data_IF_248462324339
#
_entry.id   IF_248462324339
#
_cell.length_a   1.000
_cell.length_b   1.000
_cell.length_c   1.000
_cell.angle_alpha   90.00
_cell.angle_beta   90.00
_cell.angle_gamma   90.00
#
_symmetry.space_group_name_H-M   'P 1'
#
loop_
_entity.id
_entity.type
_entity.pdbx_description
1 polymer ?
#
# COMPACT_ATOMS: atom_id res chain seq x y z
N UNK A 1 13.79 21.18 28.25
CA UNK A 1 13.02 19.59 28.57
C UNK A 1 12.45 19.49 27.24
N UNK A 2 12.85 18.37 26.66
CA UNK A 2 11.87 18.01 24.99
C UNK A 2 10.41 17.92 25.61
N UNK A 3 9.51 18.08 24.53
CA UNK A 3 7.99 18.75 24.36
C UNK A 3 7.23 16.97 25.17
N UNK A 4 7.96 16.02 24.66
CA UNK A 4 7.32 14.85 25.32
C UNK A 4 7.36 14.45 26.67
N UNK A 5 8.48 14.96 27.14
CA UNK A 5 8.88 14.70 28.66
C UNK A 5 8.21 16.03 29.75
N UNK A 6 7.74 17.05 29.16
CA UNK A 6 7.37 18.06 29.82
C UNK A 6 5.53 17.56 30.38
N UNK A 7 5.23 16.77 28.91
CA UNK A 7 3.83 16.40 28.70
C UNK A 7 3.40 15.34 29.70
N UNK A 8 4.42 14.52 28.97
CA UNK A 8 4.05 13.06 30.45
C UNK A 8 4.61 12.93 31.42
N UNK A 9 5.43 13.36 31.95
CA UNK A 9 6.05 13.71 32.88
C UNK A 9 6.22 14.73 34.12
N UNK A 10 5.91 15.70 33.35
CA UNK A 10 5.57 16.98 34.31
C UNK A 10 3.95 17.35 34.61
N UNK A 11 3.20 17.57 33.36
CA UNK A 11 2.25 17.91 33.45
C UNK A 11 0.95 16.44 33.26
N UNK A 12 1.56 15.25 33.68
CA UNK A 12 0.84 14.01 33.46
C UNK A 12 -0.30 13.85 32.36
N UNK A 13 -0.16 14.72 31.23
CA UNK A 13 -0.57 14.38 30.41
C UNK A 13 -0.41 14.06 29.13
N UNK A 14 -1.57 12.94 28.67
CA UNK A 14 -1.28 12.16 27.15
C UNK A 14 -1.24 13.52 25.86
N UNK A 15 -2.13 14.40 26.07
CA UNK A 15 -2.71 15.38 24.87
C UNK A 15 -1.63 16.22 24.61
N UNK A 16 -0.76 14.94 23.79
CA UNK A 16 0.74 15.57 22.95
C UNK A 16 0.60 14.97 21.62
N UNK A 17 -0.06 15.38 20.11
CA UNK A 17 -0.02 14.39 19.38
C UNK A 17 0.72 15.67 18.36
N UNK A 18 1.72 14.97 16.99
CA UNK A 18 2.24 15.77 16.31
C UNK A 18 1.48 15.65 15.03
N UNK A 19 1.56 16.80 14.07
CA UNK A 19 1.48 17.18 12.36
C UNK A 19 1.58 15.89 11.81
N UNK A 20 2.63 14.57 12.17
CA UNK A 20 2.57 13.20 11.99
C UNK A 20 1.73 12.55 11.74
N UNK A 21 0.35 12.87 12.61
CA UNK A 21 -0.62 12.25 12.92
C UNK A 21 -1.07 12.23 11.16
N UNK A 22 -1.36 13.01 10.97
CA UNK A 22 -1.66 13.38 9.55
C UNK A 22 -1.18 12.97 8.55
N UNK A 23 -0.44 12.37 9.01
CA UNK A 23 1.01 11.99 7.68
C UNK A 23 1.22 10.42 7.58
N UNK A 24 2.00 10.50 8.73
CA UNK A 24 2.27 8.69 8.96
C UNK A 24 2.09 7.61 10.07
N UNK A 25 1.07 8.50 10.69
CA UNK A 25 -0.21 7.30 11.17
C UNK A 25 -0.48 5.92 10.87
N UNK A 26 -0.92 6.27 9.65
CA UNK A 26 -1.45 4.83 9.13
C UNK A 26 -0.29 3.69 8.27
N UNK A 27 0.80 4.33 8.29
CA UNK A 27 2.00 3.60 7.86
C UNK A 27 2.67 3.33 9.43
N UNK A 28 2.45 4.27 10.07
CA UNK A 28 2.69 3.29 11.93
C UNK A 28 2.27 2.20 12.11
N UNK A 29 0.80 2.20 12.56
CA UNK A 29 0.18 1.37 12.74
C UNK A 29 0.14 0.31 11.48
N UNK A 30 0.77 0.15 10.27
CA UNK A 30 0.83 -0.63 9.68
C UNK A 30 1.86 -1.72 9.24
N UNK A 31 3.07 -0.80 10.01
CA UNK A 31 4.16 -1.50 10.46
C UNK A 31 4.39 -2.51 11.45
N UNK A 32 3.15 -1.62 12.89
CA UNK A 32 3.23 -1.85 13.87
C UNK A 32 1.98 -3.48 13.75
N UNK A 33 0.57 -3.57 12.85
CA UNK A 33 0.43 -4.59 12.69
C UNK A 33 1.19 -5.82 11.74
N UNK A 34 1.96 -5.16 10.79
CA UNK A 34 2.82 -6.71 9.96
C UNK A 34 3.56 -7.23 10.63
N UNK A 35 4.88 -5.95 10.49
CA UNK A 35 6.21 -6.39 11.19
C UNK A 35 6.75 -6.39 13.09
N UNK A 36 5.71 -5.54 13.59
CA UNK A 36 5.80 -5.11 15.18
C UNK A 36 6.88 -4.37 15.69
N UNK A 37 7.27 -3.87 14.34
CA UNK A 37 8.37 -2.70 14.65
C UNK A 37 8.19 -1.75 13.35
N UNK A 38 8.42 -0.19 13.78
CA UNK A 38 8.15 1.10 12.59
C UNK A 38 9.44 0.93 11.55
N UNK A 39 9.10 2.08 10.67
CA UNK A 39 10.13 2.57 9.90
C UNK A 39 10.42 1.15 8.63
N UNK A 40 10.48 1.55 7.26
CA UNK A 40 11.32 0.37 6.20
C UNK A 40 11.89 -0.32 6.82
N UNK A 41 12.32 -1.69 6.37
CA UNK A 41 13.33 -2.69 6.45
C UNK A 41 14.52 -2.38 4.96
N UNK A 42 13.85 -1.45 3.83
CA UNK A 42 15.12 -1.19 3.13
C UNK A 42 15.44 -0.05 3.07
N UNK A 43 16.58 0.29 1.83
CA UNK A 43 16.41 1.42 1.67
C UNK A 43 16.97 2.76 0.79
N UNK A 44 17.55 3.74 0.24
CA UNK A 44 17.11 4.45 -1.28
C UNK A 44 18.16 3.34 -1.78
N UNK A 45 19.02 2.61 -1.98
CA UNK A 45 20.04 1.95 -2.54
C UNK A 45 19.09 0.64 -3.51
N UNK A 46 18.13 0.68 -2.95
CA UNK A 46 17.60 0.15 -3.90
C UNK A 46 16.97 0.31 -4.99
N UNK A 47 17.16 1.49 -5.12
CA UNK A 47 16.89 2.32 -6.04
C UNK A 47 17.35 1.85 -7.59
N UNK A 48 18.71 1.81 -7.15
CA UNK A 48 19.64 1.65 -8.63
C UNK A 48 19.84 0.22 -8.55
N UNK A 49 18.82 -0.73 -7.65
CA UNK A 49 18.91 -2.02 -8.12
C UNK A 49 17.54 -2.47 -8.56
N UNK A 50 16.78 -1.77 -8.68
CA UNK A 50 15.78 -2.49 -8.59
C UNK A 50 15.13 -2.65 -10.20
N UNK A 51 14.42 -3.54 -10.47
CA UNK A 51 13.78 -3.77 -11.97
C UNK A 51 12.34 -3.34 -12.79
N UNK A 52 11.19 -2.81 -11.19
CA UNK A 52 10.71 -2.27 -11.46
C UNK A 52 9.80 -1.52 -10.28
N UNK A 53 9.75 -0.35 -10.50
CA UNK A 53 9.08 0.79 -9.37
C UNK A 53 7.53 1.27 -10.02
N UNK A 54 6.65 0.82 -8.56
CA UNK A 54 5.49 0.82 -8.45
C UNK A 54 5.28 1.72 -7.78
N UNK A 55 4.34 2.95 -7.86
CA UNK A 55 3.87 4.23 -7.64
C UNK A 55 2.33 4.28 -7.25
N UNK A 56 2.04 3.95 -6.02
CA UNK A 56 1.23 3.97 -5.34
C UNK A 56 0.24 5.26 -4.69
N UNK A 57 -0.15 5.83 -5.64
CA UNK A 57 -0.69 7.70 -5.29
C UNK A 57 0.44 8.73 -4.95
N UNK A 58 2.15 8.38 -5.46
CA UNK A 58 3.20 8.89 -5.14
C UNK A 58 3.48 10.30 -6.09
N UNK A 59 3.31 10.78 -6.23
CA UNK A 59 3.74 12.15 -6.56
C UNK A 59 5.22 12.69 -6.63
N UNK A 60 5.89 11.83 -6.83
CA UNK A 60 7.32 11.94 -6.36
C UNK A 60 8.20 13.12 -7.05
N UNK A 61 7.81 13.19 -8.26
CA UNK A 61 8.31 14.02 -8.90
C UNK A 61 8.31 15.48 -8.43
N UNK A 62 7.27 16.30 -7.83
CA UNK A 62 6.93 17.25 -7.19
C UNK A 62 7.85 16.91 -5.34
N UNK A 63 7.20 15.71 -5.15
CA UNK A 63 7.26 15.81 -3.92
C UNK A 63 8.56 14.90 -3.12
N UNK A 64 8.97 14.32 -3.74
CA UNK A 64 10.42 13.40 -3.44
C UNK A 64 11.84 13.77 -4.32
N UNK A 65 11.52 14.76 -5.08
CA UNK A 65 12.74 15.21 -6.34
C UNK A 65 14.06 14.78 -6.37
N UNK A 66 14.08 14.24 -5.42
CA UNK A 66 16.02 13.68 -5.25
C UNK A 66 15.36 12.17 -5.46
N UNK A 67 14.81 11.46 -4.90
CA UNK A 67 14.36 9.78 -5.10
C UNK A 67 13.74 9.95 -6.89
N UNK A 68 12.84 11.22 -6.96
CA UNK A 68 12.32 10.26 -8.52
C UNK A 68 13.79 10.76 -9.52
N UNK A 69 14.61 11.87 -9.31
CA UNK A 69 15.80 11.53 -10.19
C UNK A 69 16.63 10.62 -10.40
N UNK A 70 16.77 9.66 -8.82
CA UNK A 70 17.33 8.51 -9.31
C UNK A 70 16.62 7.47 -9.82
N UNK A 71 15.46 7.24 -9.65
CA UNK A 71 14.07 6.50 -10.28
C UNK A 71 14.33 7.08 -11.67
N UNK A 72 13.97 8.53 -12.40
CA UNK A 72 14.44 8.42 -13.64
C UNK A 72 15.73 7.66 -13.90
N UNK A 73 17.00 8.16 -13.63
CA UNK A 73 18.04 7.94 -13.59
C UNK A 73 18.57 6.15 -13.87
N UNK A 74 17.69 5.56 -13.22
CA UNK A 74 17.68 3.93 -13.34
C UNK A 74 16.67 3.21 -14.52
N UNK A 75 15.76 4.01 -14.63
CA UNK A 75 14.75 4.04 -15.71
C UNK A 75 15.46 4.31 -17.24
N UNK A 76 15.88 5.50 -17.20
CA UNK A 76 16.24 5.85 -18.43
C UNK A 76 18.07 5.18 -19.05
N UNK A 77 18.70 4.82 -18.00
CA UNK A 77 19.71 3.91 -18.37
C UNK A 77 19.85 2.87 -18.98
N UNK A 78 18.54 1.76 -17.82
CA UNK A 78 18.50 0.08 -18.41
C UNK A 78 16.60 0.20 -19.12
N UNK A 79 16.62 -0.32 -20.19
CA UNK A 79 15.02 -0.52 -20.84
C UNK A 79 14.21 -1.22 -20.48
N UNK A 80 15.02 -2.28 -19.50
CA UNK A 80 14.54 -3.24 -18.92
C UNK A 80 13.53 -2.74 -17.84
N UNK A 81 14.31 -2.19 -16.85
CA UNK A 81 13.38 -1.04 -16.32
C UNK A 81 11.99 -0.83 -15.87
N UNK A 82 11.18 -1.26 -15.39
CA UNK A 82 9.87 -0.57 -16.03
C UNK A 82 9.02 0.29 -14.42
N UNK A 83 8.41 1.62 -14.87
CA UNK A 83 8.17 2.39 -13.83
C UNK A 83 6.24 2.81 -14.07
N UNK A 84 5.70 1.91 -13.27
CA UNK A 84 3.64 2.30 -13.27
C UNK A 84 4.00 3.03 -11.70
N UNK A 85 2.48 3.84 -12.78
CA UNK A 85 2.56 4.84 -11.87
C UNK A 85 0.98 4.97 -11.43
N UNK A 86 0.25 4.80 -10.66
CA UNK A 86 -0.97 4.77 -9.93
C UNK A 86 -1.34 6.01 -9.23
N UNK A 87 -2.22 6.74 -9.80
CA UNK A 87 -2.72 7.89 -9.10
C UNK A 87 -4.63 8.55 -9.37
N UNK A 88 -4.98 9.05 -8.80
CA UNK A 88 -6.94 9.55 -8.73
C UNK A 88 -6.49 10.61 -9.99
N UNK A 89 -5.19 11.09 -10.11
CA UNK A 89 -5.35 12.54 -11.66
C UNK A 89 -3.89 12.21 -12.08
N UNK A 90 -4.07 12.96 -13.42
CA UNK A 90 -2.50 12.50 -14.08
C UNK A 90 -1.82 14.17 -13.12
N UNK A 91 -0.29 13.84 -13.03
CA UNK A 91 0.86 14.44 -12.65
C UNK A 91 2.33 14.57 -13.54
N UNK A 92 2.94 15.12 -12.47
CA UNK A 92 4.36 15.18 -13.38
C UNK A 92 5.15 13.67 -13.31
N UNK A 93 4.74 12.92 -12.14
CA UNK A 93 5.07 11.34 -12.45
C UNK A 93 4.84 10.55 -13.65
N UNK A 94 3.82 11.12 -14.37
CA UNK A 94 3.25 9.91 -15.29
C UNK A 94 3.85 10.39 -16.66
N UNK A 95 4.56 11.32 -16.69
CA UNK A 95 5.91 11.94 -17.79
C UNK A 95 7.09 10.03 -18.09
N UNK A 96 7.25 9.47 -17.03
CA UNK A 96 8.32 8.69 -17.13
C UNK A 96 7.42 7.17 -16.64
N UNK A 97 6.24 7.24 -16.82
CA UNK A 97 5.26 5.87 -16.75
C UNK A 97 5.27 4.78 -17.95
N UNK A 98 5.69 3.57 -17.58
CA UNK A 98 5.49 2.75 -18.89
C UNK A 98 4.03 2.29 -18.98
N UNK A 99 3.64 2.22 -17.47
CA UNK A 99 2.09 1.92 -17.17
C UNK A 99 1.49 3.17 -16.37
N UNK A 100 0.58 4.10 -16.95
CA UNK A 100 0.26 5.00 -15.99
C UNK A 100 -1.48 4.97 -15.56
N UNK A 101 -1.66 4.65 -14.48
CA UNK A 101 -2.92 4.06 -14.34
C UNK A 101 -3.80 5.75 -13.75
N UNK A 102 -4.82 5.81 -13.96
CA UNK A 102 -5.94 6.68 -13.24
C UNK A 102 -6.89 6.13 -12.94
N UNK A 103 -7.44 5.80 -11.46
CA UNK A 103 -8.09 4.96 -10.83
C UNK A 103 -9.13 5.99 -9.84
N UNK A 104 -10.63 5.27 -10.19
CA UNK A 104 -11.48 6.04 -9.16
C UNK A 104 -10.81 5.54 -7.23
N UNK A 105 -11.01 6.89 -6.36
CA UNK A 105 -10.66 7.20 -5.27
C UNK A 105 -11.16 5.81 -4.65
N UNK A 106 -10.27 5.30 -3.38
CA UNK A 106 -10.56 4.35 -2.72
C UNK A 106 -10.84 3.36 -3.43
N UNK A 107 -10.53 2.84 -4.67
CA UNK A 107 -10.24 1.25 -5.53
C UNK A 107 -8.89 1.22 -5.67
N UNK A 108 -7.94 1.45 -4.93
CA UNK A 108 -6.52 1.03 -4.64
C UNK A 108 -6.60 -0.39 -3.77
N UNK A 109 -7.75 -0.30 -2.92
CA UNK A 109 -7.90 -1.30 -1.74
C UNK A 109 -8.55 -2.46 -2.91
N UNK A 110 -9.13 -2.63 -4.39
CA UNK A 110 -9.91 -3.63 -4.31
C UNK A 110 -8.45 -4.23 -6.18
N UNK A 111 -7.64 -3.26 -6.49
CA UNK A 111 -6.01 -3.46 -7.00
C UNK A 111 -5.02 -4.40 -5.99
N UNK A 112 -5.40 -3.71 -5.21
CA UNK A 112 -4.50 -4.76 -4.16
C UNK A 112 -4.81 -5.94 -4.39
N UNK A 113 -6.09 -6.48 -3.81
CA UNK A 113 -6.42 -7.70 -3.42
C UNK A 113 -6.63 -9.12 -4.67
N UNK A 114 -6.80 -7.61 -5.88
CA UNK A 114 -6.87 -8.46 -6.99
C UNK A 114 -5.26 -8.73 -7.98
N UNK A 115 -3.99 -7.86 -7.17
CA UNK A 115 -2.75 -8.63 -7.48
C UNK A 115 -2.46 -9.49 -6.55
N UNK A 116 -2.98 -9.86 -5.77
CA UNK A 116 -2.65 -11.10 -4.25
C UNK A 116 -3.51 -12.40 -5.38
N UNK A 117 -4.79 -11.91 -5.71
CA UNK A 117 -5.48 -12.97 -6.18
C UNK A 117 -4.84 -13.69 -7.80
N UNK A 118 -4.13 -12.66 -8.02
CA UNK A 118 -2.85 -12.97 -9.74
C UNK A 118 -2.17 -13.42 -9.33
N UNK A 119 -1.46 -13.47 -8.15
CA UNK A 119 -0.35 -14.06 -7.83
C UNK A 119 -0.53 -15.30 -7.44
N UNK A 120 -1.97 -15.92 -6.95
CA UNK A 120 -2.50 -17.14 -6.26
C UNK A 120 -2.91 -17.66 -7.57
N UNK A 121 -3.72 -17.38 -8.41
CA UNK A 121 -4.05 -17.96 -9.87
C UNK A 121 -3.06 -18.22 -10.70
N UNK A 122 -1.70 -17.52 -10.75
CA UNK A 122 -1.01 -18.15 -11.68
C UNK A 122 0.31 -18.86 -10.63
N UNK A 123 -0.05 -19.26 -9.48
CA UNK A 123 0.81 -20.29 -8.73
C UNK A 123 2.57 -19.31 -8.50
N UNK A 124 2.37 -18.27 -8.44
CA UNK A 124 3.44 -17.14 -8.56
C UNK A 124 3.82 -17.07 -6.39
N UNK A 125 3.23 -17.71 -6.14
CA UNK A 125 3.46 -17.51 -4.44
C UNK A 125 4.85 -18.38 -4.09
N UNK A 126 6.01 -17.19 -3.67
CA UNK A 126 6.88 -18.44 -2.81
C UNK A 126 6.59 -19.15 -1.46
N UNK A 127 6.64 -20.39 -1.76
CA UNK A 127 6.59 -21.14 -1.46
C UNK A 127 6.95 -21.34 0.15
N UNK A 128 8.54 -21.13 -0.44
CA UNK A 128 10.09 -21.22 0.77
C UNK A 128 9.59 -20.18 2.13
N UNK A 129 9.19 -18.77 1.32
CA UNK A 129 9.50 -17.73 2.10
C UNK A 129 7.89 -17.54 2.73
N UNK A 130 6.85 -17.93 2.31
CA UNK A 130 5.75 -17.53 2.60
C UNK A 130 5.21 -19.13 3.86
N UNK A 131 5.79 -20.15 3.82
CA UNK A 131 5.70 -21.11 4.29
C UNK A 131 6.59 -20.78 6.18
N UNK A 132 7.96 -20.49 5.84
CA UNK A 132 8.38 -20.59 6.98
C UNK A 132 8.71 -18.49 7.66
N UNK A 133 8.07 -17.60 7.13
CA UNK A 133 8.00 -16.47 7.47
C UNK A 133 6.80 -15.51 7.76
N UNK A 134 5.55 -16.26 7.28
CA UNK A 134 4.45 -15.32 6.91
C UNK A 134 3.28 -15.98 7.74
N UNK A 135 2.42 -15.31 8.03
CA UNK A 135 1.24 -15.85 9.01
C UNK A 135 0.31 -14.99 8.17
N UNK A 136 -1.49 -15.58 8.51
CA UNK A 136 -2.28 -15.08 8.01
C UNK A 136 -3.33 -14.61 9.29
N UNK A 137 -3.97 -13.68 8.70
CA UNK A 137 -5.52 -13.14 9.65
C UNK A 137 -6.06 -12.52 8.70
N UNK A 138 -7.31 -12.59 9.52
CA UNK A 138 -8.67 -11.80 8.87
C UNK A 138 -8.67 -10.51 9.89
N UNK A 139 -8.85 -9.49 9.37
CA UNK A 139 -9.24 -8.12 10.03
C UNK A 139 -10.88 -8.55 10.14
N UNK A 140 -11.14 -7.30 11.51
CA UNK A 140 -12.34 -7.28 11.50
C UNK A 140 -12.90 -5.67 10.45
N UNK A 141 -14.05 -6.01 9.93
CA UNK A 141 -14.32 -4.78 9.09
C UNK A 141 -15.34 -4.28 9.11
N UNK A 142 -16.45 -3.18 8.32
CA UNK A 142 -17.10 -2.14 8.99
C UNK A 142 -17.19 -1.52 10.09
N UNK A 143 -15.97 -0.51 9.87
CA UNK A 143 -15.17 -0.19 11.50
C UNK A 143 -15.57 1.08 11.46
N UNK A 144 -16.32 1.50 10.54
CA UNK A 144 -16.60 3.26 10.80
C UNK A 144 -15.42 4.34 10.27
N UNK A 145 -15.25 5.31 10.18
CA UNK A 145 -14.61 6.24 9.71
C UNK A 145 -14.12 7.60 10.93
N UNK A 146 -13.99 6.99 11.40
CA UNK A 146 -13.02 8.07 13.22
C UNK A 146 -14.01 9.22 12.77
N UNK A 147 -15.42 9.36 13.25
CA UNK A 147 -16.13 11.00 13.02
C UNK A 147 -16.28 10.31 14.38
N UNK A 148 -17.41 11.77 15.35
CA UNK A 148 -17.60 11.66 15.90
C UNK A 148 -18.61 10.78 16.36
N UNK A 149 -18.99 10.13 17.71
CA UNK A 149 -19.59 9.07 17.70
C UNK A 149 -21.49 9.06 17.67
N UNK A 150 -21.61 10.73 17.03
CA UNK A 150 -22.93 11.05 17.27
C UNK A 150 -23.85 10.98 15.19
N UNK A 151 -22.20 10.92 14.66
CA UNK A 151 -22.33 10.74 13.39
C UNK A 151 -23.25 9.38 13.07
N UNK A 152 -23.86 9.87 11.94
CA UNK A 152 -25.05 8.43 11.45
C UNK A 152 -23.91 6.93 11.19
N UNK A 153 -22.72 7.27 10.11
CA UNK A 153 -21.38 6.41 9.77
C UNK A 153 -21.10 5.69 10.98
N UNK A 154 -21.18 6.52 11.91
CA UNK A 154 -20.30 5.80 13.49
C UNK A 154 -21.30 5.01 13.82
N UNK A 155 -22.74 5.89 14.03
CA UNK A 155 -23.96 4.45 14.33
C UNK A 155 -23.85 3.45 13.57
N UNK A 156 -23.58 3.62 12.57
CA UNK A 156 -24.08 2.55 11.08
C UNK A 156 -23.19 1.46 11.39
N UNK A 157 -21.62 1.70 11.42
CA UNK A 157 -20.67 0.69 11.96
C UNK A 157 -20.65 -0.20 12.97
N UNK A 158 -20.58 -2.27 12.32
CA UNK A 158 -20.77 -2.72 13.49
C UNK A 158 -19.37 -2.68 14.49
N UNK A 159 -18.26 -1.98 14.33
CA UNK A 159 -17.24 -2.01 14.84
C UNK A 159 -16.32 -1.64 15.01
N UNK A 160 -16.63 -0.20 15.05
CA UNK A 160 -16.11 1.30 15.14
C UNK A 160 -14.51 1.25 15.71
N UNK A 161 -14.09 1.93 15.02
CA UNK A 161 -12.31 1.76 15.60
C UNK A 161 -11.71 0.28 15.99
N UNK A 162 -12.20 -0.28 15.40
CA UNK A 162 -11.74 -1.73 16.29
C UNK A 162 -10.74 -2.36 14.90
N UNK A 163 -9.67 -2.78 15.83
CA UNK A 163 -8.03 -3.15 15.31
C UNK A 163 -7.91 -4.46 15.01
N UNK A 164 -9.10 -5.18 15.43
CA UNK A 164 -9.10 -6.85 16.16
C UNK A 164 -8.65 -7.43 14.92
N UNK A 165 -8.32 -8.85 14.72
CA UNK A 165 -8.16 -9.63 13.86
C UNK A 165 -7.72 -11.58 14.73
N UNK A 166 -8.12 -11.95 13.70
CA UNK A 166 -8.30 -13.39 14.29
C UNK A 166 -7.69 -14.13 13.06
N UNK A 167 -6.83 -15.51 13.35
CA UNK A 167 -5.79 -16.18 12.35
C UNK A 167 -6.88 -16.46 11.51
N UNK A 168 -6.26 -16.77 10.07
CA UNK A 168 -6.81 -17.71 9.13
C UNK A 168 -5.77 -18.30 8.65
N UNK A 169 -6.66 -19.62 7.38
CA UNK A 169 -5.87 -20.17 7.08
C UNK A 169 -5.88 -19.56 5.33
N UNK A 170 -4.83 -20.24 4.81
CA UNK A 170 -4.50 -19.86 3.24
C UNK A 170 -5.72 -20.42 2.12
N UNK A 171 -6.15 -21.26 2.92
CA UNK A 171 -7.85 -21.58 1.92
C UNK A 171 -8.26 -20.12 2.04
N UNK A 172 -8.59 -20.29 3.00
CA UNK A 172 -9.72 -19.06 3.31
C UNK A 172 -9.13 -17.76 2.63
N UNK A 173 -8.43 -17.35 3.00
CA UNK A 173 -7.72 -16.10 2.50
C UNK A 173 -7.38 -16.26 0.61
N UNK A 174 -7.53 -17.51 0.08
CA UNK A 174 -7.52 -17.38 -1.35
C UNK A 174 -9.03 -17.27 -1.39
N UNK A 175 -9.83 -17.93 -0.83
CA UNK A 175 -11.28 -17.51 -1.16
C UNK A 175 -11.74 -16.34 -0.69
N UNK A 176 -11.00 -15.45 -0.03
CA UNK A 176 -10.99 -13.87 0.34
C UNK A 176 -11.20 -13.36 -0.95
N UNK A 177 -9.49 -13.46 -1.51
CA UNK A 177 -8.72 -12.87 -2.72
C UNK A 177 -9.60 -13.03 -3.74
N UNK A 178 -10.11 -14.48 -4.03
CA UNK A 178 -10.71 -14.68 -5.69
C UNK A 178 -12.09 -14.05 -5.62
N UNK A 179 -12.66 -13.44 -4.84
CA UNK A 179 -13.69 -11.95 -5.10
C UNK A 179 -13.45 -11.39 -5.35
N UNK A 180 -12.37 -10.38 -5.69
CA UNK A 180 -11.33 -9.94 -6.42
C UNK A 180 -10.88 -10.48 -7.67
N UNK A 181 -12.22 -10.91 -9.09
CA UNK A 181 -11.76 -10.77 -10.46
C UNK A 181 -10.69 -9.73 -11.20
N UNK A 182 -10.33 -9.64 -12.20
CA UNK A 182 -10.33 -8.75 -13.18
C UNK A 182 -11.07 -7.87 -13.72
N UNK A 183 -12.20 -7.97 -13.79
CA UNK A 183 -13.81 -7.82 -14.60
C UNK A 183 -14.07 -7.06 -13.28
N UNK A 184 -14.68 -7.31 -11.82
CA UNK A 184 -15.02 -6.86 -11.18
C UNK A 184 -13.78 -5.60 -10.78
N UNK A 185 -12.25 -5.95 -10.89
CA UNK A 185 -11.14 -4.67 -11.01
C UNK A 185 -11.44 -3.68 -11.47
N UNK A 186 -11.52 -4.10 -12.64
CA UNK A 186 -11.38 -3.05 -14.14
C UNK A 186 -12.93 -1.99 -13.86
N UNK A 187 -14.14 -2.46 -13.03
CA UNK A 187 -15.14 -2.25 -13.59
C UNK A 187 -15.37 -1.28 -11.78
N UNK A 188 -14.87 -1.78 -11.06
CA UNK A 188 -14.55 -0.73 -9.53
C UNK A 188 -13.49 0.28 -9.82
N UNK A 189 -13.14 0.51 -10.52
CA UNK A 189 -11.43 1.15 -10.58
C UNK A 189 -11.64 2.26 -11.59
N UNK A 190 -12.55 1.67 -12.88
CA UNK A 190 -12.68 2.14 -14.06
C UNK A 190 -11.10 2.26 -14.85
N UNK A 191 -10.24 0.84 -14.45
CA UNK A 191 -8.67 0.79 -15.21
C UNK A 191 -9.22 0.02 -16.33
N UNK A 192 -8.17 0.04 -17.77
CA UNK A 192 -8.20 -1.26 -18.24
C UNK A 192 -7.70 -2.32 -17.66
N UNK A 193 -8.03 -3.92 -18.41
CA UNK A 193 -7.92 -4.48 -17.84
C UNK A 193 -6.24 -5.41 -18.21
N UNK A 194 -5.86 -4.51 -19.33
CA UNK A 194 -4.46 -4.95 -19.39
C UNK A 194 -3.72 -4.13 -18.80
N UNK A 195 -3.95 -2.68 -18.11
CA UNK A 195 -3.30 -2.04 -17.32
C UNK A 195 -2.99 -2.40 -15.82
N UNK A 196 -4.11 -3.55 -15.65
CA UNK A 196 -4.33 -3.92 -14.41
C UNK A 196 -3.42 -5.54 -14.32
N UNK A 197 -3.21 -5.84 -15.76
CA UNK A 197 -2.77 -7.00 -15.73
C UNK A 197 -1.13 -6.93 -15.77
N UNK A 198 -0.78 -5.83 -16.58
CA UNK A 198 0.30 -5.69 -16.33
C UNK A 198 1.38 -5.12 -14.94
N UNK A 199 0.53 -4.63 -14.31
CA UNK A 199 0.83 -4.19 -12.81
C UNK A 199 0.74 -5.76 -12.47
N UNK A 200 0.38 -6.14 -12.55
CA UNK A 200 0.36 -7.70 -11.28
C UNK A 200 1.02 -8.33 -11.81
N UNK A 201 1.58 -8.66 -13.15
CA UNK A 201 2.54 -9.19 -13.10
C UNK A 201 4.14 -8.75 -13.26
N UNK A 202 4.14 -7.64 -13.01
CA UNK A 202 5.41 -7.07 -11.87
C UNK A 202 5.48 -7.70 -10.72
N UNK A 203 4.59 -8.15 -10.11
CA UNK A 203 4.70 -8.33 -8.63
C UNK A 203 4.51 -9.65 -9.01
N UNK A 204 4.22 -10.47 -10.02
CA UNK A 204 3.98 -12.28 -9.98
C UNK A 204 5.00 -12.62 -10.38
N UNK A 205 6.38 -11.79 -11.37
CA UNK A 205 7.43 -12.34 -11.50
C UNK A 205 8.12 -12.55 -10.62
N UNK A 206 8.82 -13.71 -10.54
CA UNK A 206 10.07 -14.14 -9.77
C UNK A 206 11.56 -13.19 -9.64
N UNK A 207 11.38 -12.82 -10.94
CA UNK A 207 12.77 -12.60 -11.42
C UNK A 207 12.91 -11.41 -11.31
N UNK A 208 11.90 -10.07 -11.60
CA UNK A 208 11.30 -8.79 -11.08
C UNK A 208 11.63 -8.38 -9.55
N UNK A 209 12.74 -7.24 -9.22
CA UNK A 209 12.89 -6.95 -8.09
C UNK A 209 12.12 -5.53 -7.99
N UNK A 210 10.81 -5.61 -7.45
CA UNK A 210 9.48 -4.65 -7.64
C UNK A 210 10.27 -3.91 -6.00
N UNK A 211 9.83 -2.43 -6.28
CA UNK A 211 9.70 -1.26 -5.29
C UNK A 211 8.68 -0.79 -5.52
N UNK A 212 7.78 -0.75 -4.21
CA UNK A 212 6.47 -0.53 -4.34
C UNK A 212 6.73 0.93 -3.33
N UNK A 213 6.59 2.59 -3.43
CA UNK A 213 6.43 3.56 -3.26
C UNK A 213 4.98 4.15 -2.56
N UNK A 214 4.51 4.00 -1.54
CA UNK A 214 3.52 5.14 -1.23
C UNK A 214 3.54 6.41 -0.37
N UNK A 215 2.41 6.92 -0.17
CA UNK A 215 2.95 8.48 0.71
C UNK A 215 1.02 8.43 1.07
N UNK A 216 1.11 9.39 1.00
CA UNK A 216 -0.56 10.28 1.51
C UNK A 216 -1.54 9.67 0.78
N UNK A 217 -1.04 8.74 -0.37
CA UNK A 217 -2.62 8.65 -0.98
C UNK A 217 -3.27 6.94 -0.05
N UNK A 218 -2.28 6.35 0.83
CA UNK A 218 -2.66 5.53 1.43
C UNK A 218 -3.08 5.06 2.58
#
# INVERSE_FOLDING_TARGET
MPPRNCSRLVFRSNNIDPNARHCMASAVVGFMRTFGMDEPMGCYDDIEQADAFVLWGSNMAEMHPILWSRITNRRLSDPNVKVAVLSTFQHRSFELADNGIVFTPQSDLVILNYIANYIIQNNAVNQDFFTKHVNLRKGATDIGYGLRPTHPLEKAAKNPGSDASEPMSFDEYKAFVAEYTLDKTAEMTGVPKDQLEQLAQLYADPNKRVISYWTMGF
#
